data_IF_013063711482
#
_entry.id   IF_013063711482
#
_cell.length_a   1.000
_cell.length_b   1.000
_cell.length_c   1.000
_cell.angle_alpha   90.00
_cell.angle_beta   90.00
_cell.angle_gamma   90.00
#
_symmetry.space_group_name_H-M   'P 1'
#
loop_
_entity.id
_entity.type
_entity.pdbx_description
1 polymer ?
#
# COMPACT_ATOMS: atom_id res chain seq x y z
N UNK A 1 -24.33 -9.60 -6.74
CA UNK A 1 -23.36 -9.28 -5.17
C UNK A 1 -22.68 -8.18 -5.19
N UNK A 2 -21.25 -8.47 -6.06
CA UNK A 2 -20.72 -7.28 -6.39
C UNK A 2 -20.74 -5.89 -6.95
N UNK A 3 -21.69 -5.98 -8.16
CA UNK A 3 -22.32 -4.77 -8.86
C UNK A 3 -23.38 -4.40 -7.57
N UNK A 4 -24.07 -4.55 -6.95
CA UNK A 4 -25.28 -4.00 -6.21
C UNK A 4 -24.67 -3.59 -5.84
N UNK A 5 -23.38 -3.62 -4.81
CA UNK A 5 -22.95 -2.91 -3.66
C UNK A 5 -21.31 -2.34 -3.57
N UNK A 6 -21.28 -1.08 -4.77
CA UNK A 6 -20.62 -0.38 -4.69
C UNK A 6 -19.38 -0.05 -3.96
N UNK A 7 -19.57 0.11 -3.01
CA UNK A 7 -18.77 0.76 -1.72
C UNK A 7 -17.82 -0.72 -1.39
N UNK A 8 -18.74 -1.84 -1.13
CA UNK A 8 -17.48 -3.06 -1.11
C UNK A 8 -16.69 -3.41 -2.26
N UNK A 9 -17.20 -2.77 -3.41
CA UNK A 9 -16.36 -3.36 -4.64
C UNK A 9 -14.98 -2.33 -4.76
N UNK A 10 -15.64 -0.81 -3.96
CA UNK A 10 -14.35 0.26 -4.31
C UNK A 10 -13.51 -0.06 -3.36
N UNK A 11 -13.70 -1.04 -1.75
CA UNK A 11 -12.83 -1.62 -0.79
C UNK A 11 -12.11 -2.68 -1.37
N UNK A 12 -12.57 -2.91 -1.72
CA UNK A 12 -11.76 -4.97 -2.46
C UNK A 12 -10.99 -3.95 -3.77
N UNK A 13 -10.98 -3.33 -4.27
CA UNK A 13 -10.10 -2.09 -5.55
C UNK A 13 -8.97 -1.87 -5.16
N UNK A 14 -9.16 -1.46 -3.35
CA UNK A 14 -8.16 -0.27 -2.89
C UNK A 14 -7.41 -0.94 -2.24
N UNK A 15 -7.91 -2.52 -1.51
CA UNK A 15 -6.81 -3.20 -1.05
C UNK A 15 -5.68 -3.69 -2.12
N UNK A 16 -6.36 -4.00 -2.94
CA UNK A 16 -5.60 -4.63 -4.50
C UNK A 16 -4.56 -3.58 -4.82
N UNK A 17 -4.70 -2.19 -4.91
CA UNK A 17 -4.12 -0.99 -4.90
C UNK A 17 -3.38 -0.70 -3.98
N UNK A 18 -3.41 -0.94 -2.75
CA UNK A 18 -2.31 -0.46 -1.34
C UNK A 18 -1.42 -1.51 -1.37
N UNK A 19 -1.61 -3.04 -1.85
CA UNK A 19 -0.79 -4.16 -2.24
C UNK A 19 0.31 -3.91 -3.57
N UNK A 20 -0.31 -3.57 -4.58
CA UNK A 20 0.38 -3.44 -6.14
C UNK A 20 1.47 -2.71 -6.17
N UNK A 21 1.53 -1.35 -5.70
CA UNK A 21 2.49 -0.08 -6.36
C UNK A 21 3.31 -0.03 -5.42
N UNK A 22 3.78 -1.19 -4.26
CA UNK A 22 4.29 -0.69 -2.94
C UNK A 22 4.08 -1.21 -1.92
N UNK A 23 4.49 -2.17 -1.19
CA UNK A 23 3.02 -1.80 0.31
C UNK A 23 3.57 -0.96 1.36
N UNK A 24 2.72 -0.22 2.10
CA UNK A 24 2.83 0.94 2.84
C UNK A 24 4.16 1.05 3.70
N UNK A 25 4.86 -0.40 4.02
CA UNK A 25 5.97 -0.90 4.80
C UNK A 25 7.11 -0.39 4.02
N UNK A 26 6.91 -0.80 2.70
CA UNK A 26 7.89 -0.31 2.25
C UNK A 26 8.05 0.98 1.67
N UNK A 27 7.45 1.98 1.26
CA UNK A 27 7.36 3.18 1.32
C UNK A 27 7.74 3.99 2.42
N UNK A 28 7.58 3.19 4.03
CA UNK A 28 8.08 3.79 5.12
C UNK A 28 9.38 3.80 5.38
N UNK A 29 9.72 2.36 4.50
CA UNK A 29 11.47 2.20 4.48
C UNK A 29 12.01 3.42 3.61
N UNK A 30 11.29 3.32 2.71
CA UNK A 30 12.21 4.48 1.67
C UNK A 30 12.61 5.96 2.16
N UNK A 31 11.41 6.29 2.83
CA UNK A 31 11.16 7.32 4.08
C UNK A 31 11.69 7.63 5.11
N UNK A 32 12.18 6.57 5.22
CA UNK A 32 13.13 6.19 6.45
C UNK A 32 14.81 6.31 5.90
N UNK A 33 15.03 5.79 4.95
CA UNK A 33 16.49 6.01 4.59
C UNK A 33 16.73 6.92 3.99
N UNK A 34 15.74 7.85 3.51
CA UNK A 34 15.66 8.89 2.96
C UNK A 34 16.31 10.34 4.69
N UNK A 35 15.28 10.24 5.67
CA UNK A 35 15.78 10.80 6.57
C UNK A 35 16.86 10.60 7.39
N UNK A 36 17.32 9.24 7.58
CA UNK A 36 18.27 8.48 8.17
C UNK A 36 19.60 8.33 7.77
N UNK A 37 19.68 8.02 6.15
CA UNK A 37 20.72 7.25 5.56
C UNK A 37 20.74 6.12 5.87
N UNK A 38 20.04 5.41 6.66
CA UNK A 38 20.23 3.93 6.73
C UNK A 38 19.30 3.14 5.85
N UNK A 39 19.61 2.34 5.32
CA UNK A 39 18.62 1.23 4.84
C UNK A 39 18.55 0.09 5.16
N UNK A 40 17.30 -0.27 5.70
CA UNK A 40 16.52 -0.78 6.76
C UNK A 40 15.54 -2.27 5.95
N UNK A 41 15.46 -2.44 4.52
CA UNK A 41 15.00 -3.47 3.83
C UNK A 41 16.12 -4.61 4.41
N UNK A 42 15.91 -5.67 4.84
CA UNK A 42 16.27 -7.27 5.21
C UNK A 42 15.41 -8.43 4.48
#
# INVERSE_FOLDING_TARGET
IADEYHVIRHMMNLEAVNTYEGTHDIHALILGRAQTGIQAFS
#
